data_IF_001228300693
#
_entry.id   IF_001228300693
#
_cell.length_a   1.000
_cell.length_b   1.000
_cell.length_c   1.000
_cell.angle_alpha   90.00
_cell.angle_beta   90.00
_cell.angle_gamma   90.00
#
_symmetry.space_group_name_H-M   'P 1'
#
loop_
_entity.id
_entity.type
_entity.pdbx_description
1 polymer ?
#
# COMPACT_ATOMS: atom_id res chain seq x y z
N UNK A 1 21.18 66.66 3.35
CA UNK A 1 22.22 65.91 2.54
C UNK A 1 21.29 64.68 2.48
N UNK A 2 20.83 64.25 1.83
CA UNK A 2 20.51 62.75 0.81
C UNK A 2 20.96 62.04 0.24
N UNK A 3 21.81 61.31 0.90
CA UNK A 3 23.01 60.53 0.54
C UNK A 3 21.81 58.90 -0.32
N UNK A 4 21.65 58.89 -1.39
CA UNK A 4 21.16 57.91 -2.28
C UNK A 4 21.85 56.74 -2.31
N UNK A 5 21.97 55.64 -1.75
CA UNK A 5 22.44 54.10 -2.34
C UNK A 5 21.65 53.45 -3.40
N UNK A 6 22.65 53.69 -4.30
CA UNK A 6 22.22 52.45 -5.86
C UNK A 6 22.38 51.32 -5.27
N UNK A 7 21.20 49.99 -5.61
CA UNK A 7 21.46 48.66 -5.55
C UNK A 7 21.77 48.59 -6.96
N UNK A 8 22.83 47.87 -7.26
CA UNK A 8 22.98 46.75 -7.98
C UNK A 8 22.82 45.89 -8.38
N UNK A 9 21.88 45.59 -9.28
CA UNK A 9 21.41 44.61 -9.97
C UNK A 9 22.60 43.62 -10.73
N UNK A 10 22.47 42.24 -10.21
CA UNK A 10 23.64 41.61 -10.74
C UNK A 10 22.62 41.02 -11.94
N UNK A 11 23.38 41.04 -12.93
CA UNK A 11 22.30 39.95 -14.88
C UNK A 11 23.17 38.46 -14.06
N UNK A 12 22.63 37.45 -13.70
CA UNK A 12 23.49 36.18 -14.43
C UNK A 12 23.28 35.76 -15.91
N UNK A 13 24.76 35.02 -16.12
CA UNK A 13 24.60 34.82 -17.56
C UNK A 13 24.26 33.23 -17.30
N UNK A 14 23.09 32.86 -18.32
CA UNK A 14 22.45 31.97 -18.69
C UNK A 14 23.49 31.02 -20.05
N UNK A 15 23.84 30.06 -19.29
CA UNK A 15 24.76 29.31 -20.20
C UNK A 15 24.02 28.12 -20.55
N UNK A 16 23.60 28.73 -21.78
CA UNK A 16 23.20 27.48 -23.35
C UNK A 16 24.37 26.48 -23.18
N UNK A 17 23.45 25.25 -22.85
CA UNK A 17 24.22 23.69 -22.94
C UNK A 17 23.59 22.86 -24.34
N UNK A 18 24.35 23.18 -25.15
CA UNK A 18 23.86 22.85 -26.80
C UNK A 18 23.85 21.14 -26.56
N UNK A 19 22.43 20.60 -26.82
CA UNK A 19 22.66 19.13 -27.05
C UNK A 19 23.10 18.87 -28.39
N UNK A 20 24.38 18.18 -29.01
CA UNK A 20 24.63 17.56 -30.09
C UNK A 20 24.09 15.85 -29.80
N UNK A 21 22.66 15.98 -30.94
CA UNK A 21 21.81 15.13 -31.34
C UNK A 21 22.88 13.97 -32.10
N UNK A 22 23.82 12.99 -31.56
CA UNK A 22 24.40 11.62 -32.96
C UNK A 22 23.45 10.95 -33.16
N UNK A 23 22.26 10.83 -34.00
CA UNK A 23 21.89 9.69 -34.68
C UNK A 23 23.02 8.87 -34.83
N UNK A 24 22.72 7.63 -34.07
CA UNK A 24 23.33 6.09 -34.68
C UNK A 24 22.15 5.26 -35.34
N UNK A 25 22.30 5.08 -35.95
CA UNK A 25 21.98 4.32 -37.37
C UNK A 25 21.98 2.95 -36.98
N UNK A 26 21.67 2.01 -36.00
CA UNK A 26 22.06 0.27 -36.21
C UNK A 26 20.80 0.06 -37.02
N UNK A 27 20.78 -0.59 -37.87
CA UNK A 27 19.44 -1.35 -38.37
C UNK A 27 20.05 -2.89 -37.64
N UNK A 28 19.01 -3.14 -36.96
CA UNK A 28 18.97 -4.60 -36.62
C UNK A 28 18.29 -5.93 -37.02
N UNK A 29 17.81 -6.52 -37.56
CA UNK A 29 16.74 -7.45 -38.23
C UNK A 29 15.58 -7.95 -36.97
N UNK A 30 14.12 -7.75 -37.18
CA UNK A 30 13.58 -8.24 -36.58
C UNK A 30 13.80 -9.50 -36.81
N UNK A 31 14.10 -10.63 -35.87
CA UNK A 31 13.56 -12.00 -35.36
C UNK A 31 12.40 -12.07 -34.44
N UNK A 32 11.33 -12.78 -34.96
CA UNK A 32 10.06 -12.92 -34.38
C UNK A 32 10.14 -14.20 -33.78
N UNK A 33 10.11 -13.61 -32.43
CA UNK A 33 9.91 -15.16 -31.40
C UNK A 33 8.41 -15.09 -31.30
N UNK A 34 8.08 -16.35 -31.95
CA UNK A 34 7.12 -17.22 -31.94
C UNK A 34 6.75 -17.65 -30.76
N UNK A 35 6.30 -16.86 -30.24
CA UNK A 35 5.88 -17.23 -28.00
C UNK A 35 4.82 -18.36 -28.40
N UNK A 36 4.97 -19.68 -28.06
CA UNK A 36 3.61 -20.71 -28.32
C UNK A 36 3.22 -20.82 -27.22
N UNK A 37 1.76 -20.30 -26.72
CA UNK A 37 0.90 -20.71 -25.54
C UNK A 37 0.89 -22.30 -25.37
N UNK A 38 1.35 -22.14 -24.43
CA UNK A 38 1.27 -23.49 -23.66
C UNK A 38 -0.06 -23.49 -22.85
N UNK A 39 -1.17 -24.05 -23.29
CA UNK A 39 -2.74 -24.07 -22.09
C UNK A 39 -2.02 -25.28 -21.02
N UNK A 40 -2.47 -25.01 -19.97
CA UNK A 40 -2.54 -25.92 -18.51
C UNK A 40 -3.36 -26.75 -18.46
N UNK A 41 -3.83 -27.55 -19.26
CA UNK A 41 -5.45 -28.18 -18.65
C UNK A 41 -5.53 -28.59 -16.93
N UNK A 42 -5.87 -27.37 -15.90
CA UNK A 42 -5.99 -28.44 -14.90
C UNK A 42 -7.45 -29.03 -15.01
N UNK A 43 -6.61 -30.48 -14.31
CA UNK A 43 -7.87 -31.34 -14.38
C UNK A 43 -8.05 -31.39 -12.75
N UNK A 44 -9.01 -30.89 -12.57
CA UNK A 44 -10.27 -31.17 -11.57
C UNK A 44 -10.58 -33.02 -11.09
N UNK A 45 -9.49 -32.88 -9.96
CA UNK A 45 -10.28 -34.35 -9.68
C UNK A 45 -11.26 -33.82 -8.75
N UNK A 46 -11.99 -34.11 -8.90
CA UNK A 46 -13.37 -34.06 -7.48
C UNK A 46 -13.53 -36.02 -6.97
N UNK A 47 -13.05 -35.71 -5.16
CA UNK A 47 -12.81 -36.67 -4.36
C UNK A 47 -14.10 -36.20 -3.67
N UNK A 48 -15.17 -36.89 -3.72
CA UNK A 48 -16.40 -37.27 -2.70
C UNK A 48 -15.82 -38.34 -2.14
N UNK A 49 -15.93 -38.24 -0.68
CA UNK A 49 -15.81 -39.12 0.46
C UNK A 49 -16.48 -39.09 1.46
N UNK A 50 -17.80 -39.01 1.45
CA UNK A 50 -18.81 -39.06 2.50
C UNK A 50 -18.07 -40.21 3.63
N UNK A 51 -18.02 -39.98 4.71
CA UNK A 51 -17.34 -40.81 6.14
C UNK A 51 -18.29 -40.21 7.27
N UNK A 52 -19.27 -40.68 7.55
CA UNK A 52 -20.14 -40.57 8.45
C UNK A 52 -19.19 -41.47 9.67
N UNK A 53 -19.03 -40.35 11.07
CA UNK A 53 -19.04 -41.58 11.88
C UNK A 53 -19.71 -40.99 13.68
N UNK A 54 -20.59 -40.78 13.87
CA UNK A 54 -21.15 -40.92 15.14
C UNK A 54 -20.39 -41.09 16.11
N UNK A 55 -20.15 -39.86 17.14
CA UNK A 55 -19.74 -40.75 18.38
C UNK A 55 -20.33 -39.56 19.58
N UNK A 56 -21.61 -39.87 20.03
CA UNK A 56 -21.61 -39.01 21.31
C UNK A 56 -20.59 -38.87 22.40
N UNK A 57 -20.17 -37.76 22.85
CA UNK A 57 -19.83 -37.85 24.56
C UNK A 57 -20.35 -36.24 24.99
N UNK A 58 -21.49 -37.16 25.35
CA UNK A 58 -22.02 -35.77 26.83
C UNK A 58 -20.89 -35.66 27.83
N UNK A 59 -20.50 -34.61 28.32
CA UNK A 59 -20.01 -34.49 29.85
C UNK A 59 -19.30 -33.41 29.85
N UNK A 60 -19.87 -32.58 30.65
CA UNK A 60 -18.53 -31.62 31.54
C UNK A 60 -18.65 -30.02 31.32
N UNK A 61 -19.47 -29.30 30.54
CA UNK A 61 -19.40 -27.88 30.98
C UNK A 61 -20.06 -27.23 31.64
N UNK A 62 -19.82 -27.81 33.55
CA UNK A 62 -19.87 -26.99 34.42
C UNK A 62 -18.81 -26.66 35.22
N UNK A 63 -18.07 -25.65 34.92
CA UNK A 63 -17.74 -24.06 35.83
C UNK A 63 -16.40 -23.48 34.70
N UNK A 64 -16.92 -22.46 34.33
CA UNK A 64 -16.48 -21.55 33.66
C UNK A 64 -17.20 -20.03 34.24
N UNK A 65 -16.76 -19.64 35.32
CA UNK A 65 -16.71 -18.17 35.91
C UNK A 65 -16.01 -16.98 34.87
N UNK A 66 -15.72 -17.52 33.54
CA UNK A 66 -14.94 -16.97 32.86
C UNK A 66 -15.67 -15.28 32.90
N UNK A 67 -14.67 -14.86 33.42
CA UNK A 67 -14.91 -12.78 33.44
C UNK A 67 -14.80 -12.59 32.09
N UNK A 68 -15.82 -12.33 31.12
CA UNK A 68 -16.20 -11.81 30.42
C UNK A 68 -15.37 -10.56 30.05
N UNK A 69 -13.96 -10.79 29.99
CA UNK A 69 -13.43 -9.33 29.06
C UNK A 69 -14.04 -9.31 27.63
N UNK A 70 -14.48 -8.04 27.16
CA UNK A 70 -15.33 -7.81 25.95
C UNK A 70 -13.82 -7.87 25.22
N UNK A 71 -14.00 -9.49 24.55
CA UNK A 71 -13.31 -9.53 23.43
C UNK A 71 -13.14 -8.38 22.19
N UNK A 72 -13.18 -7.73 21.98
CA UNK A 72 -12.85 -6.52 20.99
C UNK A 72 -12.80 -7.24 19.70
N UNK A 73 -14.23 -7.07 19.19
CA UNK A 73 -14.13 -7.95 18.09
C UNK A 73 -13.00 -8.71 17.39
N UNK A 74 -12.98 -9.49 16.72
CA UNK A 74 -11.59 -10.64 15.73
C UNK A 74 -11.41 -10.32 14.59
N UNK A 75 -11.25 -8.84 14.80
CA UNK A 75 -10.79 -7.91 13.61
C UNK A 75 -9.40 -8.57 12.64
N UNK A 76 -8.93 -8.88 12.12
CA UNK A 76 -7.98 -9.50 11.29
C UNK A 76 -6.82 -8.32 11.36
N UNK A 77 -6.13 -8.45 12.44
CA UNK A 77 -4.73 -7.67 12.22
C UNK A 77 -3.53 -8.47 12.10
N UNK A 78 -2.35 -7.26 11.63
CA UNK A 78 -1.44 -7.98 10.55
C UNK A 78 -0.31 -6.73 11.49
N UNK A 79 0.93 -7.19 11.17
CA UNK A 79 2.13 -5.75 11.28
C UNK A 79 3.47 -6.00 10.64
N UNK A 80 3.43 -4.90 10.02
CA UNK A 80 4.68 -5.17 8.81
C UNK A 80 5.51 -3.63 8.56
N UNK A 81 5.87 -3.25 7.93
CA UNK A 81 6.57 -2.35 7.07
C UNK A 81 5.68 -1.43 6.51
N UNK A 82 5.59 -0.14 6.62
CA UNK A 82 4.51 0.61 5.89
C UNK A 82 5.43 1.78 5.38
N UNK A 83 5.09 2.56 4.31
CA UNK A 83 5.60 3.46 3.64
C UNK A 83 4.41 4.85 3.15
N UNK A 84 4.77 5.44 2.84
CA UNK A 84 4.00 6.47 2.58
C UNK A 84 4.07 6.94 1.09
N UNK A 85 2.86 7.55 0.19
CA UNK A 85 2.99 8.43 -1.09
C UNK A 85 2.25 9.25 -1.41
N UNK A 86 2.42 10.62 -2.15
CA UNK A 86 1.90 11.69 -2.52
C UNK A 86 1.25 11.59 -4.16
N UNK A 87 0.97 13.07 -4.14
CA UNK A 87 0.90 12.99 -5.59
C UNK A 87 1.77 12.64 -6.86
N UNK A 88 2.84 12.15 -6.60
CA UNK A 88 3.18 11.70 -7.37
C UNK A 88 3.29 10.78 -8.55
N UNK A 89 3.03 9.82 -7.24
CA UNK A 89 2.28 8.59 -7.73
C UNK A 89 0.74 8.40 -9.02
N UNK A 90 0.08 9.50 -9.38
CA UNK A 90 -0.42 9.20 -10.27
C UNK A 90 -2.00 9.89 -9.83
N UNK A 91 -2.66 10.72 -10.39
CA UNK A 91 -4.11 11.09 -10.06
C UNK A 91 -5.31 10.17 -9.76
N UNK A 92 -5.22 9.21 -10.05
CA UNK A 92 -6.39 7.46 -9.87
C UNK A 92 -5.70 6.26 -8.99
N UNK A 93 -6.38 6.00 -7.70
CA UNK A 93 -6.05 4.72 -7.58
C UNK A 93 -6.90 3.69 -8.23
N UNK A 94 -6.40 2.46 -7.90
CA UNK A 94 -6.84 1.24 -8.45
C UNK A 94 -8.76 0.96 -7.62
N UNK A 95 -9.23 1.39 -7.41
CA UNK A 95 -10.48 1.25 -6.75
C UNK A 95 -10.92 2.42 -7.87
N UNK A 96 -10.31 3.22 -9.22
CA UNK A 96 -10.78 3.91 -9.79
C UNK A 96 -11.17 5.52 -9.26
N UNK A 97 -11.00 6.07 -8.07
CA UNK A 97 -11.13 6.98 -7.62
C UNK A 97 -10.21 8.22 -7.84
N UNK A 98 -10.59 9.28 -7.60
CA UNK A 98 -9.09 10.24 -7.66
C UNK A 98 -8.33 10.37 -6.45
N UNK A 99 -6.98 10.53 -6.98
CA UNK A 99 -5.88 10.02 -5.52
C UNK A 99 -5.82 11.80 -5.17
N UNK A 100 -5.96 11.54 -3.66
CA UNK A 100 -5.78 12.86 -2.59
C UNK A 100 -4.81 12.57 -1.63
N UNK A 101 -4.10 12.83 -1.83
CA UNK A 101 -2.89 12.63 -0.79
C UNK A 101 -2.99 13.12 0.51
N UNK A 102 -4.01 13.51 0.93
CA UNK A 102 -4.62 14.24 1.95
C UNK A 102 -5.63 13.36 3.02
N UNK A 103 -6.35 12.56 2.10
CA UNK A 103 -7.50 11.92 2.34
C UNK A 103 -6.74 11.00 3.35
N UNK A 104 -7.80 10.18 4.02
CA UNK A 104 -7.25 9.29 4.93
C UNK A 104 -7.13 8.02 4.47
N UNK A 105 -6.55 7.78 3.36
CA UNK A 105 -6.15 6.63 2.62
C UNK A 105 -5.20 5.48 2.59
N UNK A 106 -5.03 4.14 1.82
CA UNK A 106 -4.57 3.54 2.17
C UNK A 106 -4.04 2.02 0.61
N UNK A 107 -2.91 1.88 0.32
CA UNK A 107 -2.91 1.06 -0.71
C UNK A 107 -2.69 -0.56 0.15
N UNK A 108 -3.32 -1.49 -0.25
CA UNK A 108 -2.98 -2.62 0.45
C UNK A 108 -2.80 -3.84 -0.85
N UNK A 109 -2.20 -5.17 -0.96
CA UNK A 109 -2.20 -5.98 -2.09
C UNK A 109 -3.73 -6.58 -1.88
N UNK A 110 -4.38 -7.50 -1.00
CA UNK A 110 -5.71 -8.30 -1.35
C UNK A 110 -6.98 -7.45 -0.50
N UNK A 111 -6.83 -7.13 0.32
CA UNK A 111 -8.18 -6.40 1.07
C UNK A 111 -9.28 -5.33 0.18
N UNK A 112 -10.35 -6.04 0.35
CA UNK A 112 -11.53 -5.69 -0.34
C UNK A 112 -11.28 -4.01 -0.58
N UNK A 113 -11.50 -3.45 -1.53
CA UNK A 113 -11.41 -1.98 -1.60
C UNK A 113 -12.56 -1.10 -0.52
N UNK A 114 -12.87 -0.24 0.39
CA UNK A 114 -13.68 0.49 1.33
C UNK A 114 -13.22 -0.24 2.86
N UNK A 115 -12.61 -1.56 2.89
CA UNK A 115 -11.75 -1.57 4.42
C UNK A 115 -11.58 -0.92 5.04
N UNK A 116 -11.65 -0.63 5.73
CA UNK A 116 -11.21 0.20 6.90
C UNK A 116 -10.60 -0.41 8.40
N UNK A 117 -8.96 0.48 8.36
CA UNK A 117 -8.14 -0.19 8.96
C UNK A 117 -7.76 0.83 10.20
N UNK A 118 -7.49 0.78 11.32
CA UNK A 118 -6.84 1.42 12.34
C UNK A 118 -5.42 0.76 11.90
N UNK A 119 -4.43 1.89 11.72
CA UNK A 119 -3.64 2.03 11.88
C UNK A 119 -2.50 2.19 12.59
N UNK A 120 -1.57 1.79 13.35
CA UNK A 120 -1.00 2.64 15.05
C UNK A 120 0.84 2.19 14.14
N UNK A 121 1.06 3.34 14.60
CA UNK A 121 2.54 3.64 14.78
C UNK A 121 3.42 4.48 15.80
N UNK A 122 4.17 4.34 16.08
CA UNK A 122 5.10 5.01 17.44
C UNK A 122 3.83 5.54 18.69
N UNK A 123 2.73 4.53 18.79
CA UNK A 123 1.69 5.13 19.93
C UNK A 123 0.41 6.11 19.16
N UNK A 124 0.71 6.30 18.08
CA UNK A 124 -0.54 6.98 17.65
C UNK A 124 -1.28 6.33 16.35
N UNK A 125 -2.27 6.21 16.37
CA UNK A 125 -3.00 5.71 15.22
C UNK A 125 -4.12 6.54 14.47
N UNK A 126 -4.32 6.20 13.14
CA UNK A 126 -5.11 6.26 12.14
C UNK A 126 -6.17 5.42 11.63
N UNK A 127 -7.44 5.87 11.03
CA UNK A 127 -8.20 4.64 10.50
C UNK A 127 -7.93 5.06 9.21
N UNK A 128 -7.85 4.49 8.03
CA UNK A 128 -7.54 4.61 6.83
C UNK A 128 -8.59 3.65 6.18
N UNK A 129 -9.02 4.17 4.58
CA UNK A 129 -9.60 2.97 3.75
C UNK A 129 -9.16 2.55 2.42
N UNK A 130 -8.88 1.31 2.69
CA UNK A 130 -8.27 0.72 1.26
C UNK A 130 -8.39 1.07 -0.07
N UNK A 131 -8.58 1.62 -1.10
CA UNK A 131 -8.90 2.77 -1.88
C UNK A 131 -7.35 1.97 -3.09
N UNK A 132 -6.68 1.65 -2.53
CA UNK A 132 -5.69 1.47 -3.75
C UNK A 132 -4.85 0.06 -3.91
N UNK A 133 -3.96 -0.39 -4.66
CA UNK A 133 -3.49 -1.75 -4.64
C UNK A 133 -1.58 -1.37 -4.47
N UNK A 134 -1.00 -2.20 -4.10
CA UNK A 134 0.17 -2.23 -3.24
C UNK A 134 0.31 -2.19 -1.75
N UNK A 135 1.64 -2.56 -1.42
CA UNK A 135 3.14 -2.39 -2.01
C UNK A 135 3.50 -3.49 -2.52
N UNK A 136 4.25 -3.13 -3.39
CA UNK A 136 4.79 -4.64 -4.85
C UNK A 136 6.19 -4.41 -3.99
N UNK A 137 6.37 -4.07 -3.49
CA UNK A 137 8.27 -3.95 -2.74
C UNK A 137 8.29 -5.33 -1.22
N UNK A 138 8.90 -5.75 -1.29
CA UNK A 138 9.46 -6.66 -0.30
C UNK A 138 8.94 -6.28 0.80
N UNK A 139 8.63 -6.82 2.08
CA UNK A 139 8.75 -6.92 3.33
C UNK A 139 7.98 -5.75 3.63
N UNK A 140 7.20 -5.00 2.73
CA UNK A 140 6.28 -3.73 2.89
C UNK A 140 4.73 -4.56 2.97
N UNK A 141 4.16 -4.10 3.92
CA UNK A 141 2.74 -4.69 4.13
C UNK A 141 1.14 -3.42 3.69
N UNK A 142 1.91 -1.77 3.56
CA UNK A 142 1.03 -0.99 3.92
C UNK A 142 1.71 0.04 3.17
N UNK A 143 0.95 0.99 2.09
CA UNK A 143 1.68 2.33 1.79
C UNK A 143 0.55 2.91 1.85
N UNK A 144 0.33 3.92 3.04
CA UNK A 144 -0.53 5.10 3.15
C UNK A 144 -0.65 6.68 1.98
N UNK A 145 -1.34 7.11 1.92
CA UNK A 145 -1.35 8.42 1.43
C UNK A 145 -0.34 9.26 2.68
N UNK A 146 -0.08 10.56 2.02
CA UNK A 146 0.77 10.98 2.74
C UNK A 146 -0.31 12.11 4.21
N UNK A 147 -1.54 12.44 4.19
CA UNK A 147 -2.10 12.75 5.42
C UNK A 147 -2.09 11.95 6.18
N UNK A 148 -2.46 10.33 6.21
CA UNK A 148 -2.24 9.20 6.58
C UNK A 148 -1.06 9.12 7.55
N UNK A 149 0.17 9.35 6.65
CA UNK A 149 1.53 9.28 7.57
C UNK A 149 1.62 10.02 8.48
N UNK A 150 0.81 11.49 7.85
CA UNK A 150 1.23 12.29 8.49
C UNK A 150 0.58 12.43 10.13
N UNK A 151 -0.52 12.29 9.91
CA UNK A 151 -1.49 11.55 11.40
C UNK A 151 -0.58 10.82 12.29
N UNK A 152 0.11 10.20 11.77
CA UNK A 152 0.55 8.41 12.69
C UNK A 152 2.41 9.27 13.01
N UNK A 153 2.63 10.07 12.61
CA UNK A 153 4.30 10.41 12.83
C UNK A 153 4.95 9.98 11.84
N UNK A 154 4.43 9.25 10.64
CA UNK A 154 5.52 8.03 10.05
C UNK A 154 6.17 9.29 8.72
N UNK A 155 6.01 10.26 8.62
CA UNK A 155 6.91 11.11 7.35
C UNK A 155 8.00 11.91 7.55
N UNK A 156 8.27 11.93 8.76
CA UNK A 156 10.10 12.17 9.33
C UNK A 156 10.95 10.43 9.21
N UNK A 157 10.18 9.82 9.22
CA UNK A 157 11.05 8.12 9.27
C UNK A 157 10.80 7.56 7.60
N UNK A 158 10.06 8.32 6.94
CA UNK A 158 9.74 7.48 5.12
C UNK A 158 8.79 6.08 5.60
N UNK A 159 9.96 5.52 5.97
CA UNK A 159 9.23 3.93 6.43
C UNK A 159 9.40 3.44 7.57
N UNK A 160 8.34 2.89 8.29
CA UNK A 160 8.42 2.78 9.75
C UNK A 160 7.31 0.85 9.84
N UNK A 161 7.95 0.54 11.27
CA UNK A 161 6.90 -0.50 11.65
C UNK A 161 5.60 -0.15 11.92
N UNK A 162 4.60 -0.60 11.21
CA UNK A 162 3.18 -0.27 11.70
C UNK A 162 2.11 -1.65 12.24
N UNK A 163 1.06 -1.69 13.17
CA UNK A 163 0.33 -2.77 13.31
C UNK A 163 -0.69 -1.74 12.46
N UNK A 164 -2.03 -2.84 11.92
CA UNK A 164 -2.73 -2.75 11.36
C UNK A 164 -4.01 -3.57 11.56
N UNK A 165 -5.00 -3.28 12.24
CA UNK A 165 -6.40 -4.14 12.15
C UNK A 165 -7.61 -3.64 11.89
N UNK A 166 -8.20 -4.62 10.99
CA UNK A 166 -9.54 -4.08 9.94
C UNK A 166 -10.83 -3.65 11.46
N UNK A 167 -11.69 -2.67 11.07
CA UNK A 167 -12.26 -2.32 12.07
C UNK A 167 -13.80 -2.07 11.43
N UNK A 168 -13.54 -2.34 10.04
CA UNK A 168 -15.34 -2.46 9.26
C UNK A 168 -14.42 -3.08 7.61
#
# INVERSE_FOLDING_TARGET
MLSLKTLGFATRPQTAIAFVAATLVIGGTATEASAKSRHHHYRHHHHHEASTSDTSIAGSWMNANASVTPSSGSGHSFSGMASYYGNESGSRTASGARFNQNAMTAAHRSLPFGTKLRVTHGGQSVIVTINDRGPFVRGRVLDLSTGAARAIGLTGAGVGRVTAEVVS
#
